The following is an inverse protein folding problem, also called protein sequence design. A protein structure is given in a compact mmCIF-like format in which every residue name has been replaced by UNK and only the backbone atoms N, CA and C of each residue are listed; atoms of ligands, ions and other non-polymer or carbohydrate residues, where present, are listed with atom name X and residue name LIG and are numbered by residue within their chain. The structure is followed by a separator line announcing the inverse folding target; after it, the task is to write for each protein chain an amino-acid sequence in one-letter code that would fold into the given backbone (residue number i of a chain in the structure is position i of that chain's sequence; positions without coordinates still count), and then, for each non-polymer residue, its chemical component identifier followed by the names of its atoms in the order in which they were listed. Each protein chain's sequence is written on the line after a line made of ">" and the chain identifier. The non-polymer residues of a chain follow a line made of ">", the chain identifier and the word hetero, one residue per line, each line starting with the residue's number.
data_IF_373609755753
#
_entry.id   IF_373609755753
#
_cell.length_a   1.000
_cell.length_b   1.000
_cell.length_c   1.000
_cell.angle_alpha   90.00
_cell.angle_beta   90.00
_cell.angle_gamma   90.00
#
_symmetry.space_group_name_H-M   'P 1'
#
loop_
_entity.id
_entity.type
_entity.pdbx_description
1 polymer ?
#
# COMPACT_ATOMS: atom_id res chain seq x y z
N UNK A 1 10.91 -23.01 -4.86
CA UNK A 1 10.37 -21.84 -3.86
C UNK A 1 9.70 -21.56 -5.46
N UNK A 2 8.57 -21.30 -4.55
CA UNK A 2 7.42 -20.58 -5.83
C UNK A 2 7.57 -19.19 -5.92
N UNK A 3 7.70 -18.81 -7.24
CA UNK A 3 8.10 -17.07 -8.05
C UNK A 3 6.78 -17.04 -7.70
N UNK A 4 6.84 -16.19 -6.11
CA UNK A 4 5.33 -15.10 -5.77
C UNK A 4 5.45 -13.70 -5.31
N UNK A 5 5.01 -12.72 -6.00
CA UNK A 5 5.34 -11.14 -5.44
C UNK A 5 4.63 -10.97 -3.93
N UNK A 6 5.40 -10.44 -3.28
CA UNK A 6 4.49 -9.86 -2.27
C UNK A 6 4.15 -8.45 -2.68
N UNK A 7 3.22 -7.80 -2.23
CA UNK A 7 2.75 -6.21 -3.21
C UNK A 7 2.49 -5.68 -1.55
N UNK A 8 2.87 -4.93 -1.29
CA UNK A 8 1.85 -3.92 -0.02
C UNK A 8 1.16 -2.55 -1.20
N UNK A 9 0.06 -2.51 -0.16
CA UNK A 9 -0.85 -1.53 -0.88
C UNK A 9 -1.09 -0.85 0.44
N UNK A 10 -1.09 0.70 0.06
CA UNK A 10 -1.79 1.80 0.77
C UNK A 10 -2.26 2.77 -0.06
N UNK A 11 -3.31 3.80 0.40
CA UNK A 11 -4.19 4.64 -0.45
C UNK A 11 -4.24 6.14 0.49
N UNK A 12 -4.55 6.87 -0.29
CA UNK A 12 -4.69 8.70 0.62
C UNK A 12 -6.19 8.92 0.11
N UNK A 13 -7.28 9.44 0.31
CA UNK A 13 -8.55 10.06 -0.09
C UNK A 13 -8.78 11.04 0.58
N UNK A 14 -9.49 12.24 -0.62
CA UNK A 14 -10.38 13.25 0.29
C UNK A 14 -11.02 13.00 1.30
N UNK A 15 -10.89 13.40 2.61
CA UNK A 15 -11.65 13.01 3.83
C UNK A 15 -13.18 13.14 3.94
N UNK A 16 -13.11 14.40 3.13
CA UNK A 16 -14.91 14.85 2.84
C UNK A 16 -15.68 14.47 2.12
N UNK A 17 -14.95 13.57 1.25
CA UNK A 17 -15.77 12.83 0.02
C UNK A 17 -16.00 11.02 0.54
N UNK A 18 -15.65 10.91 1.89
CA UNK A 18 -15.85 9.76 2.11
C UNK A 18 -15.36 8.44 1.50
N UNK A 19 -14.27 8.99 0.72
CA UNK A 19 -13.54 7.56 0.23
C UNK A 19 -13.55 8.03 -1.56
N UNK A 20 -15.05 8.93 -1.99
CA UNK A 20 -15.08 8.82 -3.54
C UNK A 20 -13.95 9.23 -4.39
N UNK A 21 -13.43 10.38 -3.91
CA UNK A 21 -11.78 11.05 -4.51
C UNK A 21 -10.99 9.96 -3.46
N UNK A 22 -10.22 9.11 -4.67
CA UNK A 22 -9.12 8.65 -4.66
C UNK A 22 -7.86 9.83 -4.93
N UNK A 23 -7.30 10.09 -4.07
CA UNK A 23 -5.96 10.86 -4.10
C UNK A 23 -4.75 11.00 -4.49
N UNK A 24 -4.40 9.63 -3.72
CA UNK A 24 -2.61 8.70 -3.87
C UNK A 24 -3.06 7.47 -3.37
N UNK A 25 -2.41 7.11 -4.22
CA UNK A 25 -2.26 5.18 -4.41
C UNK A 25 -0.48 4.87 -4.37
N UNK A 26 0.13 4.35 -3.26
CA UNK A 26 1.71 3.59 -2.65
C UNK A 26 1.32 2.05 -3.14
N UNK A 27 2.46 1.94 -4.09
CA UNK A 27 2.42 0.35 -4.15
C UNK A 27 4.22 -0.13 -3.94
N UNK A 28 4.20 -1.06 -2.65
CA UNK A 28 5.32 -1.80 -2.94
C UNK A 28 5.94 -3.12 -3.64
N UNK A 29 6.38 -3.56 -3.87
CA UNK A 29 6.25 -4.95 -4.98
C UNK A 29 7.61 -5.30 -4.85
N UNK A 30 7.77 -6.60 -3.94
CA UNK A 30 9.10 -7.75 -3.66
C UNK A 30 8.75 -8.32 -4.47
N UNK A 31 9.83 -8.94 -5.54
CA UNK A 31 10.09 -9.75 -6.70
C UNK A 31 11.38 -10.66 -6.68
N UNK A 32 11.54 -11.36 -7.17
CA UNK A 32 13.20 -12.29 -6.99
C UNK A 32 14.56 -11.04 -7.64
N UNK A 33 13.99 -10.28 -8.05
CA UNK A 33 14.90 -8.86 -9.03
C UNK A 33 14.84 -7.69 -7.48
N UNK A 34 13.88 -8.12 -6.41
CA UNK A 34 14.07 -7.04 -5.76
C UNK A 34 12.97 -6.12 -4.84
N UNK A 35 13.19 -5.01 -4.58
CA UNK A 35 12.07 -4.55 -4.24
C UNK A 35 11.78 -3.01 -4.92
N UNK A 36 10.38 -2.78 -5.46
CA UNK A 36 10.25 -1.51 -6.21
C UNK A 36 9.07 -0.96 -5.79
N UNK A 37 9.41 0.45 -5.59
CA UNK A 37 8.24 1.35 -5.16
C UNK A 37 7.68 2.51 -6.51
N UNK A 38 6.16 2.33 -5.83
CA UNK A 38 5.72 3.11 -6.27
C UNK A 38 4.66 4.41 -5.87
N UNK A 39 4.90 5.82 -6.52
CA UNK A 39 3.67 6.58 -5.36
C UNK A 39 2.96 6.67 -6.89
N UNK A 40 1.64 6.85 -6.94
CA UNK A 40 1.02 7.60 -7.97
C UNK A 40 0.18 8.47 -7.32
N UNK A 41 -0.15 9.86 -7.72
CA UNK A 41 -1.33 10.76 -7.18
C UNK A 41 -1.96 11.24 -8.72
N UNK A 42 -3.66 10.85 -8.21
CA UNK A 42 -4.71 11.18 -9.09
C UNK A 42 -4.97 12.14 -9.47
N UNK A 43 -4.72 12.56 -10.47
CA UNK A 43 -4.33 13.95 -11.38
C UNK A 43 -5.84 14.60 -11.50
N UNK A 44 -6.76 13.87 -11.50
CA UNK A 44 -7.83 14.88 -11.23
C UNK A 44 -8.59 15.41 -9.57
N UNK A 45 -7.62 14.33 -8.72
CA UNK A 45 -8.14 15.05 -7.41
C UNK A 45 -6.78 15.85 -6.85
N UNK A 46 -5.68 15.77 -7.26
CA UNK A 46 -4.81 16.88 -6.48
C UNK A 46 -4.73 17.96 -6.08
N UNK A 47 -5.88 18.79 -6.61
CA UNK A 47 -6.12 19.95 -6.06
C UNK A 47 -6.90 19.95 -4.77
N UNK A 48 -7.38 18.49 -4.02
CA UNK A 48 -8.19 18.44 -2.91
C UNK A 48 -7.28 18.39 -2.05
N UNK A 49 -7.60 19.66 -1.06
CA UNK A 49 -6.61 19.24 0.21
C UNK A 49 -7.76 18.53 1.64
N UNK A 50 -7.13 17.06 1.71
CA UNK A 50 -7.49 16.63 3.01
C UNK A 50 -6.99 16.96 4.35
N UNK A 51 -7.50 17.19 5.14
CA UNK A 51 -6.95 17.49 6.67
C UNK A 51 -5.71 16.51 7.47
N UNK A 52 -5.84 15.55 6.46
CA UNK A 52 -4.72 14.24 6.75
C UNK A 52 -3.43 14.30 5.43
N UNK A 53 -3.84 14.95 4.35
CA UNK A 53 -2.67 14.97 3.29
C UNK A 53 -2.98 16.35 3.04
N UNK A 54 -2.76 17.47 3.50
CA UNK A 54 -2.63 18.75 3.37
C UNK A 54 -1.46 19.36 2.06
N UNK A 55 -0.57 18.48 1.72
CA UNK A 55 -0.14 18.57 0.77
C UNK A 55 0.75 17.39 0.03
N UNK A 56 0.10 17.26 -0.93
CA UNK A 56 0.26 16.00 -1.74
C UNK A 56 1.67 16.20 -2.58
N UNK A 57 2.42 14.96 -2.67
CA UNK A 57 3.55 14.85 -4.19
C UNK A 57 5.04 15.23 -3.37
N UNK A 58 5.49 15.93 -2.26
CA UNK A 58 6.92 16.10 -1.91
C UNK A 58 7.09 15.39 -1.01
N UNK A 59 6.36 14.31 -0.11
CA UNK A 59 7.22 13.58 0.46
C UNK A 59 7.78 12.29 0.29
N UNK A 60 7.51 11.57 -0.55
CA UNK A 60 7.77 10.25 -0.99
C UNK A 60 9.50 10.13 -1.09
N UNK A 61 10.02 9.20 -0.20
CA UNK A 61 11.17 8.75 -0.13
C UNK A 61 11.64 7.91 -0.69
N UNK A 62 11.18 6.53 -1.25
CA UNK A 62 11.41 5.74 -2.05
C UNK A 62 11.75 6.32 -3.49
N UNK A 63 11.39 7.76 -4.38
CA UNK A 63 11.47 7.84 -5.50
C UNK A 63 11.04 8.72 -6.13
N UNK A 64 10.39 9.31 -7.08
CA UNK A 64 8.93 10.18 -7.66
C UNK A 64 7.84 9.88 -7.63
N UNK A 65 6.87 10.72 -7.13
CA UNK A 65 5.58 10.30 -7.09
C UNK A 65 5.26 10.96 -9.01
N UNK A 66 4.42 10.02 -9.32
CA UNK A 66 3.50 9.99 -10.61
C UNK A 66 2.48 10.24 -10.63
N UNK A 67 1.87 11.72 -11.41
CA UNK A 67 0.71 12.50 -11.33
C UNK A 67 0.07 11.77 -12.66
N UNK A 68 -0.74 10.91 -12.37
CA UNK A 68 -1.61 10.07 -13.49
C UNK A 68 -3.34 9.77 -13.59
N UNK A 69 -3.61 9.80 -14.42
CA UNK A 69 -5.06 9.89 -14.69
C UNK A 69 -5.82 8.85 -13.56
N UNK A 70 -7.08 9.12 -12.96
CA UNK A 70 -7.31 7.68 -12.04
C UNK A 70 -7.42 6.65 -12.99
N UNK A 71 -8.03 6.63 -14.24
CA UNK A 71 -7.90 5.01 -15.02
C UNK A 71 -6.54 4.65 -14.96
N UNK A 72 -5.26 5.24 -15.02
CA UNK A 72 -4.08 4.43 -15.39
C UNK A 72 -3.41 4.35 -13.67
N UNK A 73 -3.93 4.86 -12.72
CA UNK A 73 -3.64 4.46 -11.64
C UNK A 73 -4.02 3.17 -11.19
N UNK A 74 -5.53 2.93 -11.55
CA UNK A 74 -6.36 1.56 -11.67
C UNK A 74 -5.65 1.15 -12.09
N UNK A 75 -5.69 1.41 -13.69
CA UNK A 75 -4.88 -0.02 -14.92
C UNK A 75 -3.29 -0.25 -14.03
N UNK A 76 -2.23 0.39 -13.42
CA UNK A 76 -0.87 0.20 -12.72
C UNK A 76 -1.41 -1.05 -11.38
N UNK A 77 -2.50 -0.26 -10.58
CA UNK A 77 -2.96 -1.35 -9.41
C UNK A 77 -3.59 -2.38 -10.06
N UNK A 78 -4.26 -2.57 -10.70
CA UNK A 78 -4.81 -4.75 -11.42
C UNK A 78 -3.19 -4.79 -11.71
N UNK A 79 -2.60 -4.62 -13.01
CA UNK A 79 -1.60 -5.23 -12.97
C UNK A 79 -0.03 -5.84 -12.38
N UNK A 80 -0.24 -5.06 -11.09
CA UNK A 80 0.64 -5.11 -9.65
C UNK A 80 0.14 -6.55 -8.95
N UNK A 81 -1.41 -6.27 -8.86
CA UNK A 81 -2.01 -6.91 -8.18
C UNK A 81 -2.54 -8.26 -8.58
N UNK A 82 -1.99 -8.66 -9.88
CA UNK A 82 -2.35 -9.30 -10.93
C UNK A 82 -0.90 -10.39 -11.01
N UNK A 83 0.57 -9.77 -10.77
CA UNK A 83 1.27 -10.92 -10.67
C UNK A 83 2.08 -10.23 -12.35
N UNK A 84 1.77 -9.04 -13.20
CA UNK A 84 1.97 -8.26 -14.27
C UNK A 84 2.06 -8.89 -15.29
N UNK A 85 2.81 -9.28 -16.39
CA UNK A 85 3.23 -9.84 -17.57
C UNK A 85 3.02 -11.00 -17.66
N UNK A 86 3.60 -11.29 -16.25
CA UNK A 86 3.86 -12.64 -16.28
C UNK A 86 2.85 -13.91 -15.26
N UNK A 87 1.80 -12.95 -14.66
CA UNK A 87 0.33 -13.44 -14.27
C UNK A 87 0.86 -14.32 -13.01
N UNK A 88 1.95 -14.07 -12.25
CA UNK A 88 2.27 -14.63 -11.09
C UNK A 88 1.34 -14.56 -10.03
N UNK A 89 1.60 -15.27 -9.18
CA UNK A 89 0.95 -15.39 -7.60
C UNK A 89 1.34 -14.03 -6.82
N UNK A 90 0.48 -13.25 -6.05
CA UNK A 90 0.88 -12.22 -5.09
C UNK A 90 0.17 -12.82 -3.99
N UNK A 91 0.99 -11.84 -2.94
CA UNK A 91 0.64 -12.20 -1.50
C UNK A 91 0.33 -10.20 -0.84
N UNK A 92 -0.65 -10.19 -0.90
CA UNK A 92 -0.85 -8.55 -0.89
C UNK A 92 -0.98 -8.69 0.77
N UNK A 93 0.04 -7.19 1.05
CA UNK A 93 0.27 -6.85 1.91
C UNK A 93 -0.64 -5.22 2.53
N UNK A 94 -0.85 -5.36 4.20
CA UNK A 94 -2.61 -4.14 4.27
C UNK A 94 -1.18 -3.79 5.76
N UNK A 95 -1.81 -2.40 5.56
CA UNK A 95 -2.00 -2.16 6.97
C UNK A 95 -3.38 -1.35 7.77
N UNK A 96 -4.12 -2.53 8.07
CA UNK A 96 -5.32 -1.89 8.69
C UNK A 96 -6.00 -1.73 7.43
N UNK A 97 -6.97 -2.93 6.82
CA UNK A 97 -7.44 -2.19 4.83
C UNK A 97 -8.75 -1.79 5.47
N UNK A 98 -9.49 -1.80 5.98
CA UNK A 98 -10.57 -1.66 6.19
C UNK A 98 -11.40 -0.47 5.41
N UNK A 99 -10.49 0.74 5.86
CA UNK A 99 -11.04 1.84 4.61
C UNK A 99 -10.74 1.67 3.85
N UNK A 100 -9.45 1.38 3.32
CA UNK A 100 -8.92 1.18 2.12
C UNK A 100 -9.76 0.61 1.17
N UNK A 101 -10.62 -0.70 1.54
CA UNK A 101 -11.25 -1.92 0.92
C UNK A 101 -12.51 -0.90 -0.05
N UNK A 102 -13.19 0.01 1.09
CA UNK A 102 -14.50 0.59 1.08
C UNK A 102 -13.64 1.64 0.15
N UNK A 103 -12.76 1.95 0.00
CA UNK A 103 -12.36 3.57 -1.18
C UNK A 103 -12.74 2.57 -2.16
N UNK A 104 -11.65 1.45 -2.47
CA UNK A 104 -11.15 0.65 -3.77
C UNK A 104 -12.52 0.21 -4.15
N UNK A 105 -13.65 -0.13 -3.48
CA UNK A 105 -14.90 -0.60 -3.70
C UNK A 105 -15.39 0.36 -4.17
N UNK A 106 -15.48 2.09 -4.11
CA UNK A 106 -16.31 2.93 -4.33
C UNK A 106 -15.66 3.44 -5.61
N UNK A 107 -14.45 3.12 -6.18
CA UNK A 107 -13.41 3.75 -7.19
C UNK A 107 -13.90 2.14 -7.78
N UNK A 108 -14.16 1.09 -7.88
CA UNK A 108 -14.94 -0.24 -8.82
C UNK A 108 -13.80 -1.02 -8.67
N UNK A 109 -12.63 -0.80 -7.93
CA UNK A 109 -11.70 -1.79 -7.61
C UNK A 109 -12.16 -2.88 -6.73
N UNK A 110 -12.80 -4.29 -6.85
CA UNK A 110 -12.91 -5.35 -5.65
C UNK A 110 -11.98 -6.12 -5.85
N UNK A 111 -11.48 -5.94 -4.79
CA UNK A 111 -9.39 -6.26 -4.45
C UNK A 111 -9.72 -8.23 -3.99
N UNK A 112 -10.64 -8.50 -3.78
CA UNK A 112 -11.37 -10.34 -3.94
C UNK A 112 -10.91 -10.69 -4.99
N UNK A 113 -11.47 -10.05 -6.01
CA UNK A 113 -11.83 -10.64 -7.32
C UNK A 113 -9.53 -10.93 -7.91
N UNK A 114 -9.47 -10.00 -7.87
CA UNK A 114 -7.60 -9.70 -8.19
C UNK A 114 -6.88 -10.67 -7.09
N UNK A 115 -7.37 -10.82 -6.01
CA UNK A 115 -6.09 -11.28 -4.82
C UNK A 115 -7.32 -11.79 -4.32
N UNK A 116 -6.99 -13.48 -4.19
CA UNK A 116 -7.97 -14.48 -2.85
C UNK A 116 -7.66 -13.71 -1.55
N UNK A 117 -8.46 -13.92 -0.37
CA UNK A 117 -8.53 -13.69 0.83
C UNK A 117 -7.53 -14.36 1.73
N UNK A 118 -6.93 -15.84 1.20
CA UNK A 118 -5.80 -16.28 2.04
C UNK A 118 -4.67 -15.69 1.35
N UNK A 119 -4.23 -15.22 0.59
CA UNK A 119 -3.22 -14.55 -0.02
C UNK A 119 -3.41 -12.75 0.45
N UNK A 120 -3.71 -12.32 1.67
CA UNK A 120 -3.82 -11.30 2.14
C UNK A 120 -3.87 -11.02 3.56
N UNK A 121 -2.64 -10.06 3.84
CA UNK A 121 -2.00 -10.19 5.20
C UNK A 121 -2.32 -8.74 5.87
N UNK A 122 -2.61 -8.50 7.19
CA UNK A 122 -2.23 -7.42 7.57
C UNK A 122 -1.76 -7.72 8.67
N UNK A 123 -0.37 -6.39 8.41
CA UNK A 123 0.61 -6.30 9.31
C UNK A 123 0.18 -5.75 10.86
N UNK A 124 -1.28 -5.05 10.76
CA UNK A 124 -1.76 -4.76 12.08
C UNK A 124 -2.07 -5.27 12.83
N UNK A 125 -2.60 -6.37 12.36
CA UNK A 125 -3.18 -7.88 13.08
C UNK A 125 -1.93 -9.01 13.40
N UNK A 126 -0.87 -8.83 12.51
CA UNK A 126 0.16 -10.18 12.49
C UNK A 126 1.06 -9.50 13.41
N UNK A 127 1.10 -8.35 13.70
CA UNK A 127 2.18 -7.55 14.92
C UNK A 127 1.35 -7.51 16.34
N UNK A 128 1.87 -9.13 16.59
CA UNK A 128 1.04 -9.04 18.53
C UNK A 128 -0.45 -9.13 18.44
N UNK A 129 -1.43 -9.66 17.47
CA UNK A 129 -3.10 -10.04 17.49
C UNK A 129 -3.77 -9.08 17.53
N UNK A 130 -3.50 -7.41 17.43
CA UNK A 130 -4.27 -6.29 17.97
C UNK A 130 -3.71 -5.53 16.77
N UNK A 131 -4.53 -4.57 16.04
CA UNK A 131 -4.66 -3.07 15.29
C UNK A 131 -3.22 -2.47 16.25
N UNK A 132 -2.19 -1.96 15.49
CA UNK A 132 -1.13 -1.22 15.84
C UNK A 132 -1.03 -0.42 14.81
N UNK A 133 -0.71 0.96 15.05
CA UNK A 133 -0.27 2.06 14.31
C UNK A 133 0.87 1.82 13.57
N UNK A 134 1.29 2.18 11.98
CA UNK A 134 2.71 1.67 11.29
C UNK A 134 3.93 2.22 12.07
N UNK A 135 3.92 3.13 12.41
CA UNK A 135 4.97 3.59 13.05
C UNK A 135 5.52 3.07 14.89
N UNK A 136 4.43 2.30 15.68
CA UNK A 136 4.73 1.67 16.14
C UNK A 136 5.32 0.37 16.08
N UNK A 137 4.47 -0.13 14.66
CA UNK A 137 5.67 -1.61 14.26
C UNK A 137 6.83 -1.16 13.78
N UNK A 138 7.04 -0.23 13.21
CA UNK A 138 8.64 0.32 12.96
C UNK A 138 9.24 0.16 14.07
N UNK A 139 8.70 1.03 14.83
CA UNK A 139 9.66 1.28 16.13
C UNK A 139 10.31 0.21 16.58
N UNK A 140 9.14 -0.79 16.70
CA UNK A 140 9.51 -2.28 17.15
C UNK A 140 10.40 -3.30 16.89
N UNK A 141 10.28 -2.83 15.68
CA UNK A 141 10.77 -3.69 14.46
C UNK A 141 12.20 -3.18 14.15
N UNK A 142 12.75 -1.71 14.67
CA UNK A 142 13.78 -1.05 14.54
C UNK A 142 14.29 -0.67 13.18
N UNK A 143 12.75 -0.56 12.68
CA UNK A 143 12.92 0.12 11.18
C UNK A 143 13.13 1.56 11.33
N UNK A 144 14.12 1.96 10.59
CA UNK A 144 14.76 3.24 10.55
C UNK A 144 13.39 4.15 9.26
N UNK A 145 12.55 5.49 10.27
CA UNK A 145 11.77 6.07 9.21
C UNK A 145 11.49 7.12 9.82
N UNK A 146 10.95 8.30 8.94
CA UNK A 146 10.72 9.63 9.25
C UNK A 146 9.39 9.79 9.36
N UNK A 147 8.84 10.37 10.46
CA UNK A 147 7.46 10.19 11.02
C UNK A 147 6.78 11.25 9.94
N UNK A 148 8.01 12.54 9.47
CA UNK A 148 7.20 13.35 8.08
C UNK A 148 7.02 12.90 6.91
N UNK A 149 7.43 11.53 6.88
CA UNK A 149 7.35 10.48 5.54
C UNK A 149 6.28 9.72 5.54
N UNK A 150 5.72 9.94 6.85
CA UNK A 150 3.99 8.96 7.11
C UNK A 150 3.06 9.96 6.75
N UNK A 151 1.82 8.96 6.22
CA UNK A 151 0.79 9.89 5.06
C UNK A 151 0.90 10.67 3.78
N UNK A 152 2.00 9.78 3.66
CA UNK A 152 2.03 9.41 1.93
C UNK A 152 2.08 8.23 1.75
N UNK A 153 1.17 7.46 0.85
CA UNK A 153 0.99 6.55 0.30
C UNK A 153 1.84 5.70 -0.07
N UNK A 154 2.64 5.92 -0.52
CA UNK A 154 4.01 5.41 -1.35
C UNK A 154 4.71 5.41 -0.12
N UNK A 155 4.98 5.83 0.84
CA UNK A 155 5.84 6.02 2.16
C UNK A 155 5.20 4.80 2.82
N UNK A 156 4.13 4.74 3.39
CA UNK A 156 3.20 4.26 3.98
C UNK A 156 3.18 2.51 3.73
N UNK A 157 3.12 2.12 2.20
CA UNK A 157 3.18 1.29 1.42
C UNK A 157 4.38 0.14 1.75
N UNK A 158 5.45 1.27 0.80
CA UNK A 158 6.85 0.97 1.32
C UNK A 158 7.21 0.33 2.66
N UNK A 159 6.80 1.50 3.69
CA UNK A 159 7.14 0.45 5.26
C UNK A 159 6.18 -0.45 5.99
N UNK A 160 4.87 -0.62 5.62
CA UNK A 160 4.12 -1.87 5.59
C UNK A 160 4.82 -2.83 4.70
N UNK A 161 5.33 -3.07 3.90
CA UNK A 161 6.28 -4.48 3.50
C UNK A 161 7.11 -4.30 4.12
N UNK A 162 7.71 -3.31 4.16
CA UNK A 162 9.64 -3.21 4.95
C UNK A 162 8.91 -4.44 6.51
N UNK A 163 8.33 -4.17 7.12
CA UNK A 163 7.38 -4.74 8.56
C UNK A 163 7.08 -5.93 8.19
N UNK A 164 6.53 -6.05 7.45
CA UNK A 164 5.50 -7.55 6.95
C UNK A 164 6.90 -8.47 6.79
N UNK A 165 8.20 -8.08 5.57
CA UNK A 165 8.90 -8.96 5.49
C UNK A 165 10.19 -8.89 6.53
N UNK A 166 10.14 -8.07 7.72
CA UNK A 166 11.08 -8.44 9.14
C UNK A 166 9.96 -9.20 9.96
N UNK A 167 8.84 -9.60 9.97
CA UNK A 167 7.97 -9.93 10.32
C UNK A 167 7.83 -11.61 10.52
N UNK A 168 7.64 -11.58 8.29
CA UNK A 168 7.66 -12.87 8.08
C UNK A 168 8.41 -14.37 8.30
N UNK A 169 9.92 -14.47 8.81
CA UNK A 169 10.65 -15.59 9.29
C UNK A 169 10.13 -15.91 10.74
N UNK A 170 9.53 -15.05 11.23
CA UNK A 170 8.87 -15.05 12.60
C UNK A 170 7.74 -16.04 12.91
N UNK A 171 6.80 -16.11 11.52
CA UNK A 171 5.87 -16.31 11.19
C UNK A 171 6.25 -17.59 10.68
N UNK A 172 6.85 -18.20 9.96
CA UNK A 172 6.94 -19.49 8.98
C UNK A 172 7.92 -20.29 10.20
N UNK A 173 8.19 -19.70 11.53
CA UNK A 173 8.85 -20.51 12.59
C UNK A 173 7.59 -20.94 13.40
N UNK A 174 6.13 -21.11 13.66
CA UNK A 174 5.27 -21.66 14.54
C UNK A 174 4.60 -21.93 13.59
#
# INVERSE_FOLDING_TARGET
>A
MSHRWQVALDLEWYDQSQGDHLTEVGLAVKTDAGIKHFHFSVKEHSHLLSRYAPFSSSGFVFGATQVLPLKQVKDNLIFYLTGGLDSVDVDLVWHNPVQDRKVLAKNGIIINELVPIERQFDTGVLFGGKPRKLSAILDALQIPYSKAALHDAGNDAAYTLLAYLAMKPLLDDV
#
